data_IF_972219778007
#
_entry.id   IF_972219778007
#
_cell.length_a   1.000
_cell.length_b   1.000
_cell.length_c   1.000
_cell.angle_alpha   90.00
_cell.angle_beta   90.00
_cell.angle_gamma   90.00
#
_symmetry.space_group_name_H-M   'P 1'
#
loop_
_entity.id
_entity.type
_entity.pdbx_description
1 polymer ?
#
# COMPACT_ATOMS: atom_id res chain seq x y z
N UNK A 1 -61.42 16.71 -38.32
CA UNK A 1 -59.80 16.83 -38.48
C UNK A 1 -59.14 18.50 -37.87
N UNK A 2 -58.47 18.81 -37.15
CA UNK A 2 -57.42 17.62 -35.97
C UNK A 2 -56.76 18.57 -35.00
N UNK A 3 -57.10 18.15 -33.84
CA UNK A 3 -56.61 18.86 -32.75
C UNK A 3 -54.57 19.52 -33.14
N UNK A 4 -54.61 20.51 -32.59
CA UNK A 4 -53.57 20.88 -32.18
C UNK A 4 -53.25 21.49 -30.68
N UNK A 5 -52.62 20.78 -30.02
CA UNK A 5 -51.85 21.50 -28.95
C UNK A 5 -50.38 21.21 -28.77
N UNK A 6 -49.64 21.55 -28.28
CA UNK A 6 -47.78 21.66 -28.23
C UNK A 6 -47.37 22.81 -27.58
N UNK A 7 -47.18 22.48 -26.09
CA UNK A 7 -46.33 23.97 -25.47
C UNK A 7 -45.51 23.48 -25.19
N UNK A 8 -44.23 23.96 -25.52
CA UNK A 8 -42.63 23.27 -25.51
C UNK A 8 -42.55 24.38 -24.52
N UNK A 9 -42.32 23.69 -23.41
CA UNK A 9 -41.38 24.97 -22.24
C UNK A 9 -39.89 24.15 -23.11
N UNK A 10 -39.26 25.07 -23.84
CA UNK A 10 -37.74 25.02 -23.71
C UNK A 10 -37.32 25.56 -22.56
N UNK A 11 -36.23 24.92 -21.62
CA UNK A 11 -35.91 25.65 -20.44
C UNK A 11 -34.81 26.02 -21.28
N UNK A 12 -34.40 27.28 -20.56
CA UNK A 12 -33.12 27.91 -21.01
C UNK A 12 -32.12 27.13 -21.14
N UNK A 13 -31.75 26.55 -22.33
CA UNK A 13 -30.08 26.25 -22.62
C UNK A 13 -29.03 27.17 -22.32
N UNK A 14 -28.49 27.06 -21.31
CA UNK A 14 -27.46 27.96 -21.29
C UNK A 14 -26.19 27.77 -22.23
N UNK A 15 -25.48 26.52 -22.32
CA UNK A 15 -24.42 26.19 -23.36
C UNK A 15 -24.97 25.01 -23.56
N UNK A 16 -24.56 24.84 -25.20
CA UNK A 16 -24.37 23.70 -26.04
C UNK A 16 -22.75 23.20 -26.04
N UNK A 17 -22.51 21.99 -26.13
CA UNK A 17 -21.38 21.36 -25.94
C UNK A 17 -21.62 20.36 -26.83
N UNK A 18 -20.20 20.16 -27.79
CA UNK A 18 -19.67 19.25 -28.43
C UNK A 18 -19.73 17.77 -27.83
N UNK A 19 -20.02 16.63 -28.62
CA UNK A 19 -19.40 15.68 -27.98
C UNK A 19 -17.96 15.61 -26.89
N UNK A 20 -17.11 15.86 -27.76
CA UNK A 20 -15.70 16.32 -27.67
C UNK A 20 -15.44 17.32 -26.23
N UNK A 21 -15.86 18.20 -26.35
CA UNK A 21 -15.93 19.45 -24.85
C UNK A 21 -16.86 18.41 -23.63
N UNK A 22 -17.70 17.43 -23.97
CA UNK A 22 -18.35 16.96 -22.92
C UNK A 22 -17.69 15.78 -22.37
N UNK A 23 -16.77 15.03 -23.04
CA UNK A 23 -15.73 14.12 -23.09
C UNK A 23 -14.94 14.77 -22.12
N UNK A 24 -14.16 15.94 -22.67
CA UNK A 24 -12.72 16.71 -21.90
C UNK A 24 -13.21 17.22 -20.66
N UNK A 25 -14.73 18.04 -20.72
CA UNK A 25 -15.41 17.96 -19.16
C UNK A 25 -15.54 16.95 -17.96
N UNK A 26 -15.91 16.19 -18.78
CA UNK A 26 -15.71 14.54 -17.82
C UNK A 26 -14.39 14.17 -17.07
N UNK A 27 -13.42 14.14 -18.21
CA UNK A 27 -12.21 13.79 -17.61
C UNK A 27 -11.55 14.77 -17.03
N UNK A 28 -11.62 16.27 -17.00
CA UNK A 28 -11.28 17.16 -15.87
C UNK A 28 -12.32 16.74 -14.78
N UNK A 29 -13.28 16.14 -14.65
CA UNK A 29 -14.17 16.23 -13.34
C UNK A 29 -13.64 14.68 -12.74
N UNK A 30 -12.81 13.76 -13.82
CA UNK A 30 -12.52 12.57 -13.01
C UNK A 30 -11.47 13.10 -12.58
N UNK A 31 -10.75 13.46 -13.11
CA UNK A 31 -8.85 14.24 -12.86
C UNK A 31 -8.88 15.17 -11.15
N UNK A 32 -9.65 15.75 -11.35
CA UNK A 32 -10.38 16.52 -10.25
C UNK A 32 -10.46 15.38 -9.00
N UNK A 33 -11.40 14.83 -9.26
CA UNK A 33 -11.56 13.88 -7.90
C UNK A 33 -10.91 13.11 -7.80
N UNK A 34 -10.19 12.48 -8.31
CA UNK A 34 -8.89 11.91 -7.98
C UNK A 34 -7.94 12.76 -7.53
N UNK A 35 -7.81 13.47 -7.76
CA UNK A 35 -6.84 14.45 -6.99
C UNK A 35 -7.43 14.61 -5.66
N UNK A 36 -8.64 15.16 -5.13
CA UNK A 36 -9.31 15.15 -4.02
C UNK A 36 -9.23 13.84 -2.84
N UNK A 37 -9.60 12.74 -3.85
CA UNK A 37 -9.39 11.04 -2.80
C UNK A 37 -7.89 11.64 -2.81
N UNK A 38 -7.31 11.64 -3.24
CA UNK A 38 -5.35 11.18 -3.49
C UNK A 38 -5.19 11.42 -2.19
N UNK A 39 -5.45 13.39 -1.44
CA UNK A 39 -5.12 13.84 -0.73
C UNK A 39 -6.31 13.47 0.26
N UNK A 40 -7.23 13.20 0.53
CA UNK A 40 -7.96 12.29 1.73
C UNK A 40 -7.49 10.83 1.84
N UNK A 41 -7.19 10.40 1.25
CA UNK A 41 -6.24 9.10 1.53
C UNK A 41 -4.99 9.71 2.36
N UNK A 42 -4.19 10.37 1.71
CA UNK A 42 -3.20 11.00 2.47
C UNK A 42 -3.04 11.36 3.70
N UNK A 43 -4.28 12.02 3.89
CA UNK A 43 -4.91 12.56 5.48
C UNK A 43 -4.63 11.46 6.49
N UNK A 44 -5.69 10.81 5.94
CA UNK A 44 -6.19 10.00 6.35
C UNK A 44 -5.40 8.26 7.33
N UNK A 45 -4.74 8.19 6.19
CA UNK A 45 -2.95 7.78 6.29
C UNK A 45 -2.33 7.99 7.46
N UNK A 46 -1.97 9.26 7.34
CA UNK A 46 -1.13 10.05 8.31
C UNK A 46 -1.55 10.41 9.55
N UNK A 47 -3.04 10.48 9.43
CA UNK A 47 -3.73 10.62 11.30
C UNK A 47 -3.96 9.11 11.31
N UNK A 48 -3.98 8.21 10.80
CA UNK A 48 -4.29 6.56 11.38
C UNK A 48 -3.01 6.15 12.01
N UNK A 49 -1.55 6.43 10.96
CA UNK A 49 -0.45 5.92 11.40
C UNK A 49 0.18 6.52 12.53
N UNK A 50 -0.06 7.90 12.50
CA UNK A 50 0.83 8.58 13.79
C UNK A 50 0.20 8.23 15.03
N UNK A 51 -1.16 7.77 15.19
CA UNK A 51 -1.85 7.68 16.10
C UNK A 51 -1.50 6.15 16.92
N UNK A 52 -0.80 5.51 15.99
CA UNK A 52 -0.53 3.89 15.88
C UNK A 52 0.84 3.48 16.57
N UNK A 53 1.52 4.40 15.43
CA UNK A 53 3.28 3.81 15.39
C UNK A 53 4.13 4.77 16.48
N UNK A 54 5.04 4.42 16.80
CA UNK A 54 6.26 5.16 18.14
C UNK A 54 6.64 5.73 16.56
N UNK A 55 7.52 6.89 16.97
CA UNK A 55 8.46 7.61 15.71
C UNK A 55 9.08 6.65 15.21
N UNK A 56 9.07 6.98 14.00
CA UNK A 56 10.52 6.15 13.26
C UNK A 56 11.56 6.83 13.37
N UNK A 57 12.73 6.38 13.70
CA UNK A 57 14.04 7.11 13.71
C UNK A 57 14.97 6.71 12.98
N UNK A 58 16.23 7.27 12.52
CA UNK A 58 17.19 6.08 11.85
C UNK A 58 17.45 5.03 12.86
N UNK A 59 17.82 4.79 13.95
CA UNK A 59 18.37 4.43 15.06
C UNK A 59 17.36 3.26 15.29
N UNK A 60 15.83 3.60 15.04
CA UNK A 60 14.66 2.23 15.22
C UNK A 60 14.59 1.31 14.32
N UNK A 61 14.83 1.87 12.78
CA UNK A 61 15.47 1.09 11.58
C UNK A 61 16.68 0.65 11.42
N UNK A 62 18.02 0.81 12.09
CA UNK A 62 18.92 0.14 12.24
C UNK A 62 18.88 -0.56 13.02
N UNK A 63 18.09 -0.61 14.17
CA UNK A 63 17.79 -1.67 15.15
C UNK A 63 17.19 -2.88 14.20
N UNK A 64 16.00 -2.56 13.50
CA UNK A 64 15.42 -3.87 12.74
C UNK A 64 16.20 -4.71 11.67
N UNK A 65 16.80 -3.76 11.27
CA UNK A 65 18.02 -4.16 10.30
C UNK A 65 18.95 -5.53 10.68
N UNK A 66 19.21 -4.61 12.05
CA UNK A 66 20.32 -5.85 12.84
C UNK A 66 19.03 -6.97 13.08
N UNK A 67 18.28 -6.84 13.20
CA UNK A 67 17.36 -8.34 13.81
C UNK A 67 16.59 -9.20 12.64
N UNK A 68 16.65 -8.14 11.61
CA UNK A 68 16.19 -9.19 10.34
C UNK A 68 17.78 -10.13 9.54
N UNK A 69 18.67 -9.40 9.60
CA UNK A 69 20.24 -9.74 9.88
C UNK A 69 20.30 -10.76 10.83
N UNK A 70 20.03 -11.08 11.62
CA UNK A 70 20.33 -12.16 13.04
C UNK A 70 19.10 -13.33 12.16
N UNK A 71 18.13 -13.41 12.26
CA UNK A 71 17.06 -14.15 11.74
C UNK A 71 17.66 -14.53 10.37
N UNK A 72 17.92 -14.11 10.22
CA UNK A 72 18.88 -14.50 8.16
C UNK A 72 19.68 -15.82 8.92
N UNK A 73 20.94 -15.04 9.56
CA UNK A 73 21.66 -15.85 10.24
C UNK A 73 21.08 -17.44 10.47
N UNK A 74 20.21 -16.81 11.35
CA UNK A 74 19.53 -18.36 12.26
C UNK A 74 19.22 -19.29 11.25
N UNK A 75 18.29 -19.19 10.54
CA UNK A 75 17.48 -19.66 8.90
C UNK A 75 18.90 -20.44 7.95
N UNK A 76 19.84 -19.42 7.95
CA UNK A 76 20.87 -20.15 7.00
C UNK A 76 21.89 -21.08 7.25
N UNK A 77 22.06 -20.66 9.11
CA UNK A 77 22.93 -21.81 9.99
C UNK A 77 21.62 -23.07 10.25
N UNK A 78 20.54 -22.85 10.29
CA UNK A 78 19.60 -23.96 10.21
C UNK A 78 19.46 -25.06 9.08
N UNK A 79 19.41 -23.99 7.92
CA UNK A 79 19.15 -25.00 6.75
C UNK A 79 21.21 -25.79 6.28
N UNK A 80 22.03 -25.17 6.47
CA UNK A 80 23.49 -25.74 6.68
C UNK A 80 23.39 -26.59 7.32
N UNK A 81 22.92 -26.76 8.79
CA UNK A 81 22.80 -27.81 9.82
C UNK A 81 22.29 -29.12 9.51
N UNK A 82 21.27 -28.57 8.34
CA UNK A 82 20.31 -30.29 7.63
C UNK A 82 21.32 -30.98 6.32
N UNK A 83 21.94 -29.65 6.02
CA UNK A 83 22.49 -31.06 4.94
C UNK A 83 24.18 -31.17 5.19
N UNK A 84 24.92 -30.88 6.52
CA UNK A 84 25.70 -31.67 6.67
C UNK A 84 24.78 -32.91 7.70
N UNK A 85 23.74 -33.44 7.49
CA UNK A 85 23.29 -35.05 8.45
C UNK A 85 23.03 -35.52 6.96
N UNK A 86 23.75 -36.82 6.71
CA UNK A 86 23.63 -37.66 5.90
C UNK A 86 22.24 -37.62 5.94
N UNK A 87 21.12 -38.02 4.47
CA UNK A 87 19.75 -38.98 4.25
C UNK A 87 18.62 -37.70 4.43
N UNK A 88 17.53 -38.20 4.77
CA UNK A 88 16.01 -37.00 4.28
C UNK A 88 16.14 -36.26 5.89
N UNK A 89 16.06 -35.58 6.25
CA UNK A 89 15.53 -34.52 7.46
C UNK A 89 14.46 -34.95 8.14
N UNK A 90 14.36 -35.25 9.22
CA UNK A 90 12.92 -35.39 10.22
C UNK A 90 11.82 -34.03 9.66
N UNK A 91 11.01 -35.01 9.79
CA UNK A 91 9.65 -33.59 9.20
C UNK A 91 9.91 -32.71 10.49
N UNK A 92 10.26 -32.66 11.85
CA UNK A 92 10.15 -31.71 12.57
C UNK A 92 11.47 -30.78 12.54
N UNK A 93 12.46 -31.19 12.05
CA UNK A 93 13.29 -30.32 11.38
C UNK A 93 13.45 -29.20 10.37
N UNK A 94 12.54 -30.05 9.57
CA UNK A 94 11.68 -29.36 8.57
C UNK A 94 11.02 -28.01 8.90
N UNK A 95 10.13 -28.60 10.06
CA UNK A 95 8.70 -27.61 10.22
C UNK A 95 9.45 -26.46 11.36
N UNK A 96 10.71 -26.68 11.73
CA UNK A 96 11.60 -25.97 12.77
C UNK A 96 11.92 -24.84 11.71
N UNK A 97 12.77 -25.12 10.86
CA UNK A 97 13.68 -24.74 9.59
C UNK A 97 12.60 -23.46 8.72
N UNK A 98 11.29 -24.06 8.21
CA UNK A 98 9.88 -23.15 8.30
C UNK A 98 9.56 -22.11 9.55
N UNK A 99 9.67 -22.37 10.54
CA UNK A 99 9.33 -21.43 11.17
C UNK A 99 10.63 -19.77 11.30
N UNK A 100 11.74 -20.83 11.39
CA UNK A 100 12.63 -19.10 11.13
C UNK A 100 12.67 -18.41 9.71
N UNK A 101 12.46 -19.34 8.59
CA UNK A 101 12.34 -18.75 7.58
C UNK A 101 10.83 -17.93 7.37
N UNK A 102 9.81 -18.14 8.37
CA UNK A 102 8.68 -17.33 8.09
C UNK A 102 9.03 -16.29 9.08
N UNK A 103 9.65 -16.28 10.27
CA UNK A 103 9.90 -15.30 11.24
C UNK A 103 10.72 -14.10 10.55
N UNK A 104 11.96 -14.91 9.44
CA UNK A 104 13.07 -13.89 8.74
C UNK A 104 11.98 -12.75 7.97
N UNK A 105 11.29 -13.78 6.97
CA UNK A 105 10.40 -13.13 5.71
C UNK A 105 9.36 -12.27 6.36
N UNK A 106 8.69 -12.44 7.59
CA UNK A 106 7.91 -11.29 7.77
C UNK A 106 8.34 -9.84 8.46
N UNK A 107 9.60 -10.09 9.44
CA UNK A 107 10.45 -8.83 9.66
C UNK A 107 10.82 -7.93 9.00
N UNK A 108 11.05 -8.73 7.57
CA UNK A 108 11.71 -8.07 6.29
C UNK A 108 10.88 -7.61 5.38
N UNK A 109 9.32 -8.20 5.12
CA UNK A 109 8.06 -7.39 4.85
C UNK A 109 7.61 -6.24 5.54
N UNK A 110 7.76 -6.58 7.19
CA UNK A 110 7.49 -5.22 8.09
C UNK A 110 8.22 -4.04 7.57
N UNK A 111 9.40 -4.30 6.95
CA UNK A 111 10.97 -3.20 6.98
C UNK A 111 10.42 -2.48 5.69
N UNK A 112 10.16 -2.87 4.89
CA UNK A 112 9.90 -2.77 3.53
C UNK A 112 8.72 -1.84 3.62
N UNK A 113 7.50 -2.58 4.38
CA UNK A 113 6.29 -1.75 4.53
C UNK A 113 6.41 -0.24 5.28
N UNK A 114 7.68 -0.43 6.53
CA UNK A 114 7.45 1.04 6.82
C UNK A 114 8.45 1.76 6.08
N UNK A 115 9.56 1.52 4.88
CA UNK A 115 10.46 1.99 3.61
C UNK A 115 9.14 2.67 3.35
N UNK A 116 7.93 2.27 2.70
CA UNK A 116 6.96 2.54 1.82
C UNK A 116 6.03 3.67 2.38
N UNK A 117 5.52 3.76 3.77
CA UNK A 117 5.05 4.39 4.74
C UNK A 117 6.16 6.07 4.48
N UNK A 118 7.43 5.75 5.37
CA UNK A 118 8.32 6.74 5.02
C UNK A 118 8.03 7.39 3.29
N UNK A 119 8.45 7.07 2.31
CA UNK A 119 8.71 7.56 0.51
C UNK A 119 7.37 7.86 0.46
N UNK A 120 5.91 7.38 1.23
CA UNK A 120 4.55 8.32 0.82
C UNK A 120 4.87 9.25 1.75
N UNK A 121 5.61 9.40 2.54
CA UNK A 121 5.37 11.25 3.35
C UNK A 121 4.15 11.17 4.48
N UNK A 122 3.62 9.27 4.90
CA UNK A 122 2.77 9.42 5.85
C UNK A 122 3.20 9.75 7.49
N UNK A 123 4.45 9.96 7.66
CA UNK A 123 5.04 10.27 8.88
C UNK A 123 6.62 11.18 8.67
N UNK A 124 6.72 11.67 9.19
CA UNK A 124 7.77 12.96 9.20
C UNK A 124 8.93 12.12 9.70
N UNK A 125 10.19 11.95 8.92
CA UNK A 125 11.75 11.22 9.21
C UNK A 125 11.75 12.41 10.15
N UNK A 126 12.67 12.11 11.22
CA UNK A 126 13.01 12.92 12.33
C UNK A 126 14.84 12.77 12.39
#
# INVERSE_FOLDING_TARGET
MVRYVGKVETRKVDRLLTSAELDREQRHALQAFRERMDRTIMDANEMVLRAKLPEITPEVMTRMAVRIAELRAGYLAKALALVETPGVPPVAALDDLQRHRMAFEELREAFEAIERVIERGYTKVV
#
